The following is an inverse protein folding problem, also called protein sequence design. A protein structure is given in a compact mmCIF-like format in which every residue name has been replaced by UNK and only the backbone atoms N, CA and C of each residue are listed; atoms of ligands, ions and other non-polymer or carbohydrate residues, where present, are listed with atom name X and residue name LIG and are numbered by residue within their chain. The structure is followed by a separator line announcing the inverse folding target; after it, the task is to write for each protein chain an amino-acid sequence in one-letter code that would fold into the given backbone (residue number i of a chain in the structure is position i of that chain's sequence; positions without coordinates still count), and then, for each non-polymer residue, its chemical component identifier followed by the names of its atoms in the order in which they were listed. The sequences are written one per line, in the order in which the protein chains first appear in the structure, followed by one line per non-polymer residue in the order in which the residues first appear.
data_IF_593543167736
#
_entry.id   IF_593543167736
#
_cell.length_a   1.000
_cell.length_b   1.000
_cell.length_c   1.000
_cell.angle_alpha   90.00
_cell.angle_beta   90.00
_cell.angle_gamma   90.00
#
_symmetry.space_group_name_H-M   'P 1'
#
loop_
_entity.id
_entity.type
_entity.pdbx_description
1 polymer ?
#
# COMPACT_ATOMS: atom_id res chain seq x y z
N UNK A 1 -11.26 13.11 22.90
CA UNK A 1 -11.01 12.76 21.66
C UNK A 1 -11.56 13.73 20.49
N UNK A 2 -10.73 13.82 19.44
CA UNK A 2 -11.67 14.52 18.89
C UNK A 2 -12.55 13.88 17.71
N UNK A 3 -13.99 14.19 17.19
CA UNK A 3 -15.14 13.58 16.85
C UNK A 3 -14.37 13.18 15.22
N UNK A 4 -14.08 11.72 14.68
CA UNK A 4 -13.26 11.05 13.59
C UNK A 4 -13.85 11.87 12.34
N UNK A 5 -15.50 12.27 12.67
CA UNK A 5 -15.98 12.01 11.62
C UNK A 5 -15.98 13.63 10.65
N UNK A 6 -15.27 14.47 10.77
CA UNK A 6 -14.84 15.26 9.43
C UNK A 6 -13.31 16.30 10.42
N UNK A 7 -12.60 15.81 10.96
CA UNK A 7 -11.88 16.67 11.11
C UNK A 7 -10.70 16.38 10.42
N UNK A 8 -9.80 17.84 10.01
CA UNK A 8 -9.10 18.06 8.71
C UNK A 8 -7.50 17.42 9.31
N UNK A 9 -7.54 17.52 11.16
CA UNK A 9 -6.40 16.91 11.06
C UNK A 9 -6.22 15.15 11.61
N UNK A 10 -7.27 14.63 11.69
CA UNK A 10 -7.02 13.48 11.63
C UNK A 10 -6.99 12.57 10.06
N UNK A 11 -7.71 13.49 9.22
CA UNK A 11 -7.48 13.06 7.45
C UNK A 11 -5.88 12.95 7.44
N UNK A 12 -5.04 14.45 7.70
CA UNK A 12 -3.85 14.70 7.85
C UNK A 12 -2.65 13.59 8.21
N UNK A 13 -3.66 12.65 9.67
CA UNK A 13 -2.83 11.97 10.02
C UNK A 13 -2.89 10.39 9.62
N UNK A 14 -3.92 10.18 8.70
CA UNK A 14 -4.42 9.13 8.01
C UNK A 14 -3.50 9.18 6.83
N UNK A 15 -3.86 10.20 5.74
CA UNK A 15 -2.72 10.44 4.75
C UNK A 15 -1.34 10.16 4.50
N UNK A 16 -1.13 10.29 5.80
CA UNK A 16 0.58 10.11 5.95
C UNK A 16 0.64 8.55 6.44
N UNK A 17 -0.39 7.90 6.87
CA UNK A 17 -0.05 6.65 7.26
C UNK A 17 -0.52 5.61 6.21
N UNK A 18 -1.53 6.30 5.40
CA UNK A 18 -2.08 5.50 4.45
C UNK A 18 -0.93 5.51 2.83
N UNK A 19 0.29 6.20 3.00
CA UNK A 19 0.91 6.43 2.34
C UNK A 19 1.83 4.88 2.32
N UNK A 20 1.76 3.96 1.61
CA UNK A 20 2.44 2.52 1.48
C UNK A 20 3.79 2.56 2.26
N UNK A 21 4.62 3.39 1.81
CA UNK A 21 6.35 3.75 2.40
C UNK A 21 6.46 4.43 3.33
N UNK A 22 6.08 5.60 3.91
CA UNK A 22 6.05 6.17 4.87
C UNK A 22 5.97 5.77 6.20
N UNK A 23 5.12 5.07 6.88
CA UNK A 23 5.52 4.36 7.75
C UNK A 23 6.49 3.58 7.88
N UNK A 24 6.80 2.48 6.67
CA UNK A 24 7.97 1.73 6.72
C UNK A 24 9.36 2.40 7.09
N UNK A 25 9.62 3.50 6.26
CA UNK A 25 10.56 4.77 6.23
C UNK A 25 10.57 5.11 8.06
N UNK A 26 9.92 5.47 8.28
CA UNK A 26 9.58 5.71 9.59
C UNK A 26 9.76 4.73 10.88
N UNK A 27 9.52 3.58 10.90
CA UNK A 27 9.88 2.88 11.14
C UNK A 27 11.34 2.26 11.24
N UNK A 28 11.69 2.38 10.28
CA UNK A 28 13.48 1.88 9.76
C UNK A 28 14.33 2.85 10.40
N UNK A 29 13.69 4.39 10.32
CA UNK A 29 14.37 5.33 11.20
C UNK A 29 14.56 5.77 12.96
N UNK A 30 13.74 4.72 13.42
CA UNK A 30 13.76 4.88 14.88
C UNK A 30 14.66 4.48 15.62
N UNK A 31 15.80 4.05 14.90
CA UNK A 31 16.91 3.39 15.75
C UNK A 31 18.10 4.44 15.95
N UNK A 32 17.58 5.63 15.09
CA UNK A 32 18.82 6.66 14.34
C UNK A 32 18.78 7.08 12.87
N UNK A 33 19.52 7.95 13.00
CA UNK A 33 20.03 8.91 11.31
C UNK A 33 20.73 7.35 10.58
N UNK A 34 20.34 7.09 9.83
CA UNK A 34 20.68 6.54 8.27
C UNK A 34 20.71 7.03 6.92
N UNK A 35 22.10 6.16 6.24
CA UNK A 35 22.36 6.60 4.96
C UNK A 35 21.11 5.77 4.02
N UNK A 36 20.96 6.30 2.62
CA UNK A 36 19.73 6.17 1.91
C UNK A 36 19.85 4.91 1.40
N UNK A 37 21.07 4.37 1.31
CA UNK A 37 21.14 2.76 0.87
C UNK A 37 21.50 2.12 1.99
N UNK A 38 21.78 2.26 3.33
CA UNK A 38 21.58 1.24 4.65
C UNK A 38 19.83 1.14 4.85
N UNK A 39 19.17 2.42 4.85
CA UNK A 39 17.75 2.42 4.77
C UNK A 39 17.11 1.47 3.74
N UNK A 40 17.43 1.45 2.49
CA UNK A 40 16.76 0.96 1.23
C UNK A 40 17.36 -0.77 1.63
N UNK A 41 18.56 -0.93 2.01
CA UNK A 41 19.00 -2.46 2.38
C UNK A 41 17.98 -3.10 3.58
N UNK A 42 17.57 -2.10 4.85
CA UNK A 42 17.03 -2.75 5.84
C UNK A 42 15.79 -2.20 5.32
N UNK A 43 14.78 -1.57 4.64
CA UNK A 43 13.64 -2.08 4.60
C UNK A 43 13.41 -2.90 3.27
N UNK A 44 14.38 -3.11 2.02
CA UNK A 44 14.10 -4.02 1.42
C UNK A 44 12.57 -4.21 0.45
N UNK A 45 12.65 -4.51 -1.07
CA UNK A 45 11.47 -4.11 -2.34
C UNK A 45 10.91 -2.80 -2.08
N UNK A 46 11.21 -1.74 -1.35
CA UNK A 46 11.85 -0.66 -2.18
C UNK A 46 12.47 -0.51 -3.13
N UNK A 47 12.12 0.46 -4.31
CA UNK A 47 12.84 0.82 -5.44
C UNK A 47 13.39 2.24 -4.65
N UNK A 48 14.93 2.06 -5.27
CA UNK A 48 15.30 3.83 -5.05
C UNK A 48 14.99 4.98 -5.51
N UNK A 49 13.99 4.96 -6.47
CA UNK A 49 13.32 6.19 -6.94
C UNK A 49 12.19 6.30 -6.16
N UNK A 50 11.49 5.23 -5.75
CA UNK A 50 10.51 5.50 -4.47
C UNK A 50 11.12 6.29 -3.33
N UNK A 51 11.96 5.66 -2.54
CA UNK A 51 12.52 6.01 -1.39
C UNK A 51 12.86 7.15 -1.37
N UNK A 52 13.28 7.48 -2.25
CA UNK A 52 13.98 9.19 -2.78
C UNK A 52 12.58 9.76 -2.62
N UNK A 53 11.68 9.69 -3.16
CA UNK A 53 10.39 10.40 -3.35
C UNK A 53 9.93 10.34 -1.74
N UNK A 54 9.86 9.11 -1.46
CA UNK A 54 9.10 9.28 0.24
C UNK A 54 10.01 9.92 1.29
N UNK A 55 11.21 9.66 0.75
CA UNK A 55 12.48 10.90 1.94
C UNK A 55 11.70 12.22 1.43
N UNK A 56 12.12 12.98 0.50
CA UNK A 56 11.27 14.17 0.02
C UNK A 56 10.10 14.70 0.63
N UNK A 57 9.11 13.72 0.28
CA UNK A 57 7.69 13.98 1.13
C UNK A 57 7.50 14.18 2.75
N UNK A 58 8.50 13.08 3.30
CA UNK A 58 8.92 13.15 4.66
C UNK A 58 9.48 14.33 5.29
N UNK A 59 10.49 14.29 4.63
CA UNK A 59 11.48 16.04 4.67
C UNK A 59 10.26 17.33 4.77
N UNK A 60 9.58 17.52 3.53
CA UNK A 60 9.01 18.47 2.96
C UNK A 60 7.34 18.03 4.65
N UNK A 61 7.04 17.12 4.58
CA UNK A 61 6.25 17.16 6.03
C UNK A 61 6.90 17.36 7.37
N UNK A 62 7.85 17.62 7.66
CA UNK A 62 9.04 18.24 8.51
C UNK A 62 9.28 16.59 9.28
N UNK A 63 8.79 15.29 9.48
CA UNK A 63 8.84 14.14 10.26
C UNK A 63 10.74 13.79 9.60
N UNK A 64 11.11 13.72 8.84
CA UNK A 64 12.63 13.57 8.47
C UNK A 64 13.14 14.78 8.47
N UNK A 65 14.63 15.02 8.31
CA UNK A 65 15.60 15.86 8.63
C UNK A 65 17.18 14.99 7.46
N UNK A 66 17.17 15.64 6.98
CA UNK A 66 18.30 15.50 6.15
C UNK A 66 19.52 15.98 6.56
N UNK A 67 20.66 15.61 6.41
CA UNK A 67 22.08 15.99 6.98
C UNK A 67 22.89 15.78 6.36
N UNK A 68 23.62 16.80 5.71
CA UNK A 68 24.74 16.97 4.27
C UNK A 68 26.10 16.96 5.13
N UNK A 69 27.54 16.47 5.56
CA UNK A 69 28.38 16.25 5.88
C UNK A 69 29.78 16.59 4.83
N UNK A 70 30.30 17.15 5.14
CA UNK A 70 31.31 18.09 4.35
C UNK A 70 32.62 17.54 4.85
N UNK A 71 32.43 16.37 4.61
CA UNK A 71 33.90 15.59 4.89
C UNK A 71 34.51 14.60 3.43
N UNK A 72 35.17 13.78 3.14
CA UNK A 72 35.58 12.86 2.14
C UNK A 72 35.50 11.26 2.08
N UNK A 73 34.68 10.72 2.20
CA UNK A 73 33.60 10.45 1.70
C UNK A 73 32.61 12.09 1.97
N UNK A 74 32.15 12.87 0.95
CA UNK A 74 30.48 13.33 0.78
C UNK A 74 29.35 12.29 1.22
N UNK A 75 28.70 12.81 2.56
CA UNK A 75 28.00 11.56 3.19
C UNK A 75 26.02 12.42 3.67
N UNK A 76 25.39 11.81 3.08
CA UNK A 76 24.14 11.89 3.53
C UNK A 76 23.52 11.46 4.47
N UNK A 77 22.45 11.43 5.28
CA UNK A 77 22.32 10.88 6.56
C UNK A 77 21.10 11.67 6.52
N UNK A 78 19.72 10.59 6.81
CA UNK A 78 18.12 11.14 7.37
C UNK A 78 17.98 10.93 8.80
N UNK A 79 16.99 11.18 9.35
CA UNK A 79 17.20 11.23 10.77
C UNK A 79 15.83 11.60 10.77
N UNK A 80 14.65 11.19 12.03
CA UNK A 80 13.38 11.36 12.32
C UNK A 80 13.74 13.00 13.56
N UNK A 81 12.89 13.82 12.74
CA UNK A 81 12.86 15.08 13.64
C UNK A 81 11.94 14.61 14.88
N UNK A 82 11.79 15.69 15.96
CA UNK A 82 10.78 15.49 17.03
C UNK A 82 9.66 15.12 16.68
N UNK A 83 9.21 15.53 15.73
CA UNK A 83 7.70 15.34 14.86
C UNK A 83 7.68 13.98 14.62
N UNK A 84 8.56 13.54 13.79
CA UNK A 84 8.89 12.03 13.11
C UNK A 84 8.51 11.02 13.90
N UNK A 85 9.45 11.68 15.12
CA UNK A 85 9.42 10.30 16.29
C UNK A 85 8.16 10.75 17.12
N UNK A 86 7.30 11.33 17.33
CA UNK A 86 5.94 11.19 18.24
C UNK A 86 5.14 10.76 17.22
N UNK A 87 4.85 10.22 16.11
CA UNK A 87 4.30 9.63 15.07
C UNK A 87 4.58 8.14 15.31
N UNK A 88 5.46 7.82 15.97
CA UNK A 88 5.88 6.18 15.88
C UNK A 88 4.98 5.34 17.21
N UNK A 89 4.42 6.09 18.20
CA UNK A 89 3.66 5.17 19.22
C UNK A 89 2.13 5.04 18.00
N UNK A 90 1.40 5.41 16.88
CA UNK A 90 0.60 5.42 16.34
C UNK A 90 1.18 4.52 15.19
N UNK A 91 2.08 4.49 14.73
CA UNK A 91 2.78 3.31 13.71
C UNK A 91 2.26 1.94 14.59
N UNK A 92 3.30 2.12 15.86
CA UNK A 92 3.60 0.76 16.70
C UNK A 92 2.04 -0.08 16.84
N UNK A 93 0.86 1.22 17.15
CA UNK A 93 -0.38 0.58 17.45
C UNK A 93 -1.17 0.04 16.28
N UNK A 94 -1.18 0.65 15.06
CA UNK A 94 -1.55 0.17 13.81
C UNK A 94 -0.82 -1.01 13.46
N UNK A 95 0.63 -1.43 14.13
CA UNK A 95 1.12 -2.54 13.56
C UNK A 95 0.93 -3.76 14.47
N UNK A 96 0.42 -3.27 15.46
CA UNK A 96 -0.28 -4.57 16.39
C UNK A 96 -1.18 -4.75 16.09
N UNK A 97 -2.37 -4.08 15.68
CA UNK A 97 -3.39 -4.36 15.13
C UNK A 97 -3.24 -5.09 13.81
N UNK A 98 -2.58 -4.52 13.01
CA UNK A 98 -2.47 -5.24 11.65
C UNK A 98 -1.60 -6.92 12.23
N UNK A 99 -0.90 -7.16 12.96
CA UNK A 99 -0.58 -8.88 13.31
C UNK A 99 -1.92 -9.68 14.12
N UNK A 100 -2.77 -8.87 14.87
CA UNK A 100 -3.84 -9.65 15.02
C UNK A 100 -4.70 -9.59 14.22
N UNK A 101 -5.47 -8.98 13.04
CA UNK A 101 -6.46 -8.86 12.57
C UNK A 101 -6.51 -8.88 11.12
N UNK A 102 -5.25 -8.82 10.44
CA UNK A 102 -4.76 -8.83 8.66
C UNK A 102 -5.40 -10.02 8.45
N UNK A 103 -5.21 -11.08 8.57
CA UNK A 103 -5.96 -12.45 8.43
C UNK A 103 -7.44 -12.33 8.50
N UNK A 104 -8.11 -11.91 9.20
CA UNK A 104 -9.56 -11.57 9.11
C UNK A 104 -9.68 -11.02 7.81
N UNK A 105 -9.10 -9.30 7.55
CA UNK A 105 -9.85 -8.47 7.01
C UNK A 105 -9.09 -9.35 5.63
N UNK A 106 -8.08 -10.11 5.39
CA UNK A 106 -7.75 -10.66 3.96
C UNK A 106 -8.77 -11.43 3.40
N UNK A 107 -9.21 -12.23 4.70
CA UNK A 107 -10.33 -12.99 4.46
C UNK A 107 -11.90 -12.99 4.14
N UNK A 108 -12.21 -11.95 5.01
CA UNK A 108 -13.39 -10.92 4.39
C UNK A 108 -12.84 -10.56 2.62
N UNK A 109 -11.78 -9.47 2.20
CA UNK A 109 -11.69 -9.21 1.57
C UNK A 109 -11.67 -10.51 0.12
N UNK A 110 -11.58 -11.39 0.25
CA UNK A 110 -11.65 -13.00 -0.62
C UNK A 110 -13.15 -13.48 -1.10
N UNK A 111 -13.36 -13.37 0.26
CA UNK A 111 -15.09 -13.76 0.26
C UNK A 111 -16.02 -12.87 -0.19
N UNK A 112 -15.92 -11.24 -0.57
CA UNK A 112 -16.38 -9.98 -1.10
C UNK A 112 -16.25 -10.66 -2.46
N UNK A 113 -14.79 -10.41 -2.98
CA UNK A 113 -14.50 -11.00 -4.41
C UNK A 113 -14.82 -12.06 -5.03
N UNK A 114 -14.79 -13.09 -4.36
CA UNK A 114 -15.61 -14.53 -4.89
C UNK A 114 -17.19 -14.48 -4.63
N UNK A 115 -17.65 -13.30 -3.82
CA UNK A 115 -19.33 -13.62 -3.63
C UNK A 115 -19.41 -12.15 -4.93
N UNK A 116 -18.74 -11.52 -5.89
CA UNK A 116 -19.24 -10.70 -6.81
C UNK A 116 -18.57 -11.31 -7.88
N UNK A 117 -17.75 -12.19 -8.20
CA UNK A 117 -17.82 -13.36 -9.39
C UNK A 117 -18.70 -14.06 -9.33
N UNK A 118 -19.35 -14.10 -8.19
CA UNK A 118 -20.61 -15.31 -8.36
C UNK A 118 -21.92 -14.78 -9.00
N UNK A 119 -22.39 -13.37 -8.60
CA UNK A 119 -23.20 -12.73 -9.05
C UNK A 119 -23.28 -11.93 -10.36
N UNK A 120 -22.37 -11.65 -11.00
CA UNK A 120 -21.87 -11.80 -12.30
C UNK A 120 -21.95 -12.80 -13.23
N UNK A 121 -22.15 -14.22 -12.93
CA UNK A 121 -22.06 -15.18 -13.82
C UNK A 121 -23.32 -15.52 -13.69
N UNK A 122 -24.24 -15.17 -12.53
CA UNK A 122 -25.52 -15.68 -12.18
C UNK A 122 -26.54 -14.68 -13.01
N UNK A 123 -26.47 -13.27 -13.66
CA UNK A 123 -27.10 -12.73 -14.52
C UNK A 123 -26.55 -12.64 -15.86
N UNK A 124 -25.47 -13.50 -16.35
CA UNK A 124 -25.39 -13.92 -18.01
C UNK A 124 -26.03 -15.10 -18.46
N UNK A 125 -26.75 -16.16 -17.66
CA UNK A 125 -27.48 -17.01 -17.73
C UNK A 125 -28.86 -17.11 -18.30
N UNK A 126 -29.76 -15.64 -18.29
CA UNK A 126 -30.99 -15.93 -18.58
C UNK A 126 -31.44 -14.88 -19.44
N UNK A 127 -30.67 -15.57 -20.79
CA UNK A 127 -31.17 -14.80 -22.12
C UNK A 127 -31.83 -16.16 -22.56
N UNK A 128 -33.11 -15.62 -23.00
CA UNK A 128 -34.50 -16.77 -23.08
C UNK A 128 -33.86 -17.18 -24.57
N UNK A 129 -34.61 -18.93 -24.29
CA UNK A 129 -34.85 -19.51 -25.10
C UNK A 129 -35.97 -19.82 -25.64
N UNK A 130 -36.40 -19.64 -26.85
CA UNK A 130 -37.84 -19.63 -27.34
C UNK A 130 -37.24 -19.82 -29.38
N UNK A 131 -37.39 -21.09 -29.53
CA UNK A 131 -36.94 -22.26 -30.83
C UNK A 131 -37.78 -21.18 -31.89
N UNK A 132 -37.76 -21.65 -33.41
CA UNK A 132 -37.81 -23.29 -33.87
C UNK A 132 -37.45 -23.29 -35.15
N UNK A 133 -37.51 -23.63 -35.92
CA UNK A 133 -36.49 -24.88 -36.38
C UNK A 133 -36.27 -24.41 -38.10
N UNK A 134 -34.85 -24.78 -38.68
CA UNK A 134 -34.76 -24.89 -39.94
C UNK A 134 -33.65 -25.62 -40.76
N UNK A 135 -33.65 -26.75 -40.96
CA UNK A 135 -32.14 -27.84 -41.13
C UNK A 135 -31.70 -27.25 -42.86
N UNK A 136 -30.70 -28.01 -42.80
CA UNK A 136 -30.03 -28.17 -44.16
C UNK A 136 -28.49 -27.53 -43.92
N UNK A 137 -27.47 -28.09 -44.26
CA UNK A 137 -26.99 -29.61 -44.28
C UNK A 137 -25.15 -29.26 -45.01
N UNK A 138 -24.95 -30.55 -44.42
CA UNK A 138 -23.51 -30.76 -45.35
C UNK A 138 -22.21 -30.86 -44.08
N UNK A 139 -21.55 -32.25 -44.61
CA UNK A 139 -21.09 -32.36 -43.35
C UNK A 139 -18.67 -31.94 -44.36
N UNK A 140 -17.41 -33.03 -43.38
CA UNK A 140 -16.90 -32.27 -43.46
C UNK A 140 -15.63 -32.44 -44.34
N UNK A 141 -14.29 -31.69 -45.01
CA UNK A 141 -12.97 -32.66 -44.93
C UNK A 141 -12.04 -32.11 -44.33
N UNK A 142 -11.64 -33.54 -43.68
CA UNK A 142 -10.34 -33.71 -43.16
C UNK A 142 -9.20 -32.66 -43.77
N UNK A 143 -7.96 -32.62 -43.53
CA UNK A 143 -6.74 -32.92 -43.28
C UNK A 143 -5.85 -32.51 -44.89
N UNK A 144 -5.07 -31.66 -44.54
CA UNK A 144 -3.60 -32.36 -44.95
C UNK A 144 -2.75 -31.03 -44.27
#
# INVERSE_FOLDING_TARGET
MPEFIADCQARLALDLLGNTWNGVVLWALRRGAQRPHELRRRIGGISPKVLTETLRRLEHNGLVAHRRYREAPPRVEYALTGLGRSLLPAIEALGLWAVEHAEEVLAAQDRAEQGAGRAGYADAGQADGTGHPGGTGYAPKSQT
#
